data_IF_235410161061
#
_entry.id   IF_235410161061
#
_cell.length_a   1.000
_cell.length_b   1.000
_cell.length_c   1.000
_cell.angle_alpha   90.00
_cell.angle_beta   90.00
_cell.angle_gamma   90.00
#
_symmetry.space_group_name_H-M   'P 1'
#
loop_
_entity.id
_entity.type
_entity.pdbx_description
1 polymer ?
#
# COMPACT_ATOMS: atom_id res chain seq x y z
N UNK A 1 -19.29 -17.66 7.28
CA UNK A 1 -17.99 -16.58 7.16
C UNK A 1 -17.00 -16.67 7.72
N UNK A 2 -15.62 -17.65 7.40
CA UNK A 2 -14.50 -17.76 8.11
C UNK A 2 -14.04 -16.73 7.72
N UNK A 3 -14.07 -15.51 8.62
CA UNK A 3 -13.37 -14.34 8.88
C UNK A 3 -12.14 -14.66 9.83
N UNK A 4 -10.82 -15.22 9.34
CA UNK A 4 -9.99 -16.00 10.54
C UNK A 4 -9.45 -14.35 10.93
N UNK A 5 -10.05 -13.85 12.68
CA UNK A 5 -9.90 -12.59 13.17
C UNK A 5 -8.22 -12.11 13.62
N UNK A 6 -7.12 -12.97 12.36
CA UNK A 6 -6.02 -12.58 12.67
C UNK A 6 -4.68 -12.24 11.96
N UNK A 7 -5.41 -11.62 10.43
CA UNK A 7 -4.88 -11.22 9.51
C UNK A 7 -4.71 -9.75 9.91
N UNK A 8 -3.14 -9.42 10.11
CA UNK A 8 -3.21 -7.58 10.23
C UNK A 8 -2.54 -7.29 9.24
N UNK A 9 -3.71 -6.34 8.50
CA UNK A 9 -3.33 -5.32 7.04
C UNK A 9 -2.38 -5.26 6.96
N UNK A 10 -1.37 -4.92 7.96
CA UNK A 10 0.31 -4.39 7.48
C UNK A 10 1.06 -5.81 7.31
N UNK A 11 0.07 -6.71 7.59
CA UNK A 11 1.56 -7.70 7.41
C UNK A 11 1.39 -7.94 5.59
N UNK A 12 0.62 -7.40 5.01
CA UNK A 12 0.88 -7.63 3.60
C UNK A 12 1.74 -6.46 3.19
N UNK A 13 2.33 -5.72 3.72
CA UNK A 13 2.74 -4.31 3.57
C UNK A 13 4.69 -4.95 3.68
N UNK A 14 5.30 -4.36 2.49
CA UNK A 14 6.55 -4.39 2.83
C UNK A 14 7.02 -3.53 3.98
N UNK A 15 8.02 -3.94 4.64
CA UNK A 15 8.71 -3.10 5.24
C UNK A 15 9.23 -1.53 5.63
N UNK A 16 8.84 -1.01 4.09
CA UNK A 16 9.51 0.10 3.64
C UNK A 16 7.76 1.07 3.87
N UNK A 17 6.85 1.13 3.95
CA UNK A 17 5.05 1.09 4.03
C UNK A 17 4.87 0.51 5.35
N UNK A 18 5.74 -0.03 5.91
CA UNK A 18 5.70 0.06 7.54
C UNK A 18 5.77 1.26 8.35
N UNK A 19 6.36 1.72 7.56
CA UNK A 19 7.34 3.10 8.71
C UNK A 19 6.14 4.47 8.84
N UNK A 20 6.61 5.12 9.42
CA UNK A 20 5.76 6.26 9.98
C UNK A 20 4.26 6.45 9.85
N UNK A 21 3.64 4.90 10.14
CA UNK A 21 2.09 4.73 10.45
C UNK A 21 1.41 5.94 11.21
N UNK A 22 1.57 6.49 12.20
CA UNK A 22 1.44 7.59 12.87
C UNK A 22 1.79 9.29 12.57
N UNK A 23 2.11 9.02 11.08
CA UNK A 23 2.89 10.33 10.66
C UNK A 23 1.85 10.41 9.63
N UNK A 24 1.71 11.85 9.38
CA UNK A 24 0.80 12.66 7.96
C UNK A 24 1.49 12.21 6.75
N UNK A 25 0.85 10.76 5.89
CA UNK A 25 1.59 11.15 4.56
C UNK A 25 1.08 11.95 3.44
N UNK A 26 0.20 12.25 3.86
CA UNK A 26 -0.63 13.91 3.43
C UNK A 26 -0.34 14.53 4.00
N UNK A 27 0.50 15.52 3.59
CA UNK A 27 0.45 16.65 4.38
C UNK A 27 -0.38 17.87 3.74
N UNK A 28 -0.88 18.07 3.26
CA UNK A 28 -1.29 19.01 2.29
C UNK A 28 -2.75 19.10 3.07
N UNK A 29 -3.45 17.90 3.01
CA UNK A 29 -4.87 18.17 3.41
C UNK A 29 -4.92 16.88 4.99
N UNK A 30 -3.51 17.01 5.95
CA UNK A 30 -3.10 16.46 7.32
C UNK A 30 -4.15 14.85 7.65
N UNK A 31 -3.19 14.41 6.34
CA UNK A 31 -3.65 12.58 6.18
C UNK A 31 -3.48 11.67 6.72
N UNK A 32 -3.16 10.87 8.15
CA UNK A 32 -2.57 9.65 8.63
C UNK A 32 -2.22 8.78 7.55
N UNK A 33 -1.05 8.00 7.65
CA UNK A 33 -0.66 7.20 6.60
C UNK A 33 -1.93 5.79 7.21
N UNK A 34 -2.08 5.75 8.43
CA UNK A 34 -2.98 4.54 9.10
C UNK A 34 -4.18 5.02 8.34
N UNK A 35 -4.92 6.03 8.19
CA UNK A 35 -6.39 6.40 7.83
C UNK A 35 -6.38 6.17 6.71
N UNK A 36 -5.25 6.03 5.74
CA UNK A 36 -5.39 5.73 4.46
C UNK A 36 -5.25 4.36 4.29
N UNK A 37 -4.78 3.56 5.41
CA UNK A 37 -4.71 2.32 5.04
C UNK A 37 -6.01 1.81 5.51
N UNK A 38 -6.74 2.11 6.44
CA UNK A 38 -7.99 2.01 7.03
C UNK A 38 -9.22 2.21 5.44
N UNK A 39 -8.60 3.31 5.21
CA UNK A 39 -9.73 3.24 3.92
C UNK A 39 -9.71 2.07 3.18
N UNK A 40 -8.40 1.72 2.37
CA UNK A 40 -7.96 0.70 1.75
C UNK A 40 -8.83 -0.83 1.86
N UNK A 41 -8.57 -0.67 3.68
CA UNK A 41 -9.05 -2.20 4.39
C UNK A 41 -10.93 -2.02 4.14
N UNK A 42 -11.15 -1.14 4.14
CA UNK A 42 -12.76 -0.52 4.03
C UNK A 42 -12.91 -0.67 2.39
N UNK A 43 -11.91 -1.37 1.48
CA UNK A 43 -12.48 -1.38 -0.08
C UNK A 43 -12.66 0.07 -0.52
N UNK A 44 -11.82 1.09 -0.12
CA UNK A 44 -11.10 2.04 -1.34
C UNK A 44 -10.41 1.07 -2.06
N UNK A 45 -10.27 0.57 -3.37
CA UNK A 45 -9.36 -0.13 -4.09
C UNK A 45 -8.71 1.13 -5.26
N UNK A 46 -9.40 2.29 -5.26
CA UNK A 46 -8.46 2.96 -6.36
C UNK A 46 -8.04 4.56 -5.54
N UNK A 47 -7.65 5.39 -5.86
CA UNK A 47 -7.17 6.27 -5.60
C UNK A 47 -8.05 7.60 -5.63
N UNK A 48 -9.09 7.53 -6.25
CA UNK A 48 -10.48 7.93 -6.61
C UNK A 48 -11.26 7.91 -5.52
N UNK A 49 -11.56 6.28 -5.06
CA UNK A 49 -11.95 5.89 -3.59
C UNK A 49 -11.28 6.29 -2.22
N UNK A 50 -10.18 6.06 -2.47
CA UNK A 50 -9.13 6.51 -1.43
C UNK A 50 -9.08 8.24 -1.07
N UNK A 51 -9.31 9.29 -2.11
CA UNK A 51 -10.07 10.61 -2.18
C UNK A 51 -10.93 10.71 -1.26
N UNK A 52 -11.71 10.32 -2.01
CA UNK A 52 -13.31 10.81 -0.99
C UNK A 52 -13.55 10.34 0.05
N UNK A 53 -12.47 8.93 0.54
CA UNK A 53 -12.59 8.59 1.86
C UNK A 53 -12.35 9.47 3.10
N UNK A 54 -11.10 10.20 2.12
CA UNK A 54 -9.78 10.65 3.35
C UNK A 54 -9.46 11.88 2.69
N UNK A 55 -10.34 12.68 2.00
CA UNK A 55 -9.15 13.60 1.38
C UNK A 55 -7.56 13.91 0.86
N UNK A 56 -7.31 12.34 0.94
CA UNK A 56 -5.42 12.40 0.59
C UNK A 56 -5.78 12.34 -1.03
N UNK A 57 -4.51 12.56 -1.48
CA UNK A 57 -4.36 12.92 -2.94
C UNK A 57 -5.01 14.10 -3.68
N UNK A 58 -6.31 15.07 -2.70
CA UNK A 58 -6.69 15.79 -3.67
C UNK A 58 -5.96 17.27 -3.88
N UNK A 59 -4.83 17.42 -3.22
CA UNK A 59 -3.78 18.31 -3.35
C UNK A 59 -2.19 18.17 -4.58
N UNK A 60 -1.36 18.53 -4.16
CA UNK A 60 -0.40 18.65 -5.29
C UNK A 60 0.26 17.50 -5.64
N UNK A 61 0.02 16.24 -4.59
CA UNK A 61 0.12 14.86 -5.03
C UNK A 61 1.10 14.23 -4.58
N UNK A 62 1.82 14.54 -3.83
CA UNK A 62 3.29 14.11 -3.89
C UNK A 62 3.35 12.95 -2.40
N UNK A 63 1.07 12.63 -1.94
CA UNK A 63 1.67 11.04 -1.43
C UNK A 63 1.11 10.06 -2.36
N UNK A 64 0.68 10.68 -3.74
CA UNK A 64 -0.47 9.50 -4.48
C UNK A 64 0.41 8.72 -5.04
N UNK A 65 2.03 8.70 -5.33
CA UNK A 65 2.78 7.28 -6.04
C UNK A 65 2.43 6.52 -4.65
N UNK A 66 2.82 6.75 -3.37
CA UNK A 66 2.58 6.11 -1.73
C UNK A 66 1.25 5.03 -1.44
N UNK A 67 0.25 6.05 -2.14
CA UNK A 67 -1.21 5.36 -2.00
C UNK A 67 -1.27 4.50 -3.02
N UNK A 68 -0.64 4.72 -4.27
CA UNK A 68 -0.86 3.80 -4.88
C UNK A 68 -0.13 2.35 -4.61
N UNK A 69 0.94 2.54 -4.35
CA UNK A 69 1.71 0.98 -3.48
C UNK A 69 1.02 0.85 -2.33
N UNK A 70 0.26 1.53 -1.33
CA UNK A 70 -0.50 0.77 -0.55
C UNK A 70 -1.60 0.41 -1.03
N UNK A 71 -2.15 0.83 -2.24
CA UNK A 71 -3.89 0.05 -2.92
C UNK A 71 -2.86 -1.28 -3.85
N UNK A 72 -1.78 -1.35 -3.90
CA UNK A 72 -1.46 -2.39 -5.14
C UNK A 72 -0.86 -3.45 -4.09
N UNK A 73 -0.30 -3.35 -2.27
CA UNK A 73 0.09 -4.41 -1.82
C UNK A 73 -1.46 -4.85 -1.03
N UNK A 74 -2.61 -3.98 -0.86
CA UNK A 74 -3.12 -4.70 0.30
C UNK A 74 -4.45 -4.61 -0.50
N UNK A 75 -4.92 -4.99 -1.96
CA UNK A 75 -5.67 -5.42 -2.81
C UNK A 75 -5.60 -6.20 -4.26
N UNK A 76 -3.93 -6.47 -3.95
CA UNK A 76 -3.18 -7.33 -4.94
C UNK A 76 -3.99 -8.74 -4.95
N UNK A 77 -4.68 -9.57 -6.14
CA UNK A 77 -4.99 -10.67 -5.86
C UNK A 77 -3.78 -11.60 -5.39
N UNK A 78 -3.99 -12.85 -4.28
CA UNK A 78 -2.63 -13.55 -4.17
C UNK A 78 -2.14 -14.35 -5.60
N UNK A 79 -1.24 -13.95 -6.34
CA UNK A 79 -0.82 -14.61 -7.24
C UNK A 79 0.67 -13.87 -8.05
N UNK A 80 1.59 -14.41 -7.51
CA UNK A 80 2.80 -14.86 -8.06
C UNK A 80 3.45 -13.63 -8.41
N UNK A 81 4.38 -12.91 -7.41
CA UNK A 81 5.88 -12.41 -7.49
C UNK A 81 6.49 -12.56 -5.95
N UNK A 82 7.38 -13.40 -5.64
CA UNK A 82 7.92 -12.82 -4.33
C UNK A 82 8.50 -11.58 -3.52
N UNK A 83 8.52 -11.28 -2.45
CA UNK A 83 8.81 -9.96 -2.05
C UNK A 83 10.32 -9.79 -2.86
N UNK A 84 10.85 -8.53 -3.73
CA UNK A 84 11.86 -8.72 -3.91
C UNK A 84 12.70 -8.89 -2.66
N UNK A 85 13.88 -9.26 -2.04
CA UNK A 85 14.74 -9.05 -0.65
C UNK A 85 16.01 -8.73 -1.51
N UNK A 86 17.02 -7.73 -0.92
CA UNK A 86 18.12 -7.48 -1.39
C UNK A 86 18.91 -8.46 -1.36
N UNK A 87 18.96 -9.67 -2.53
CA UNK A 87 20.07 -10.53 -2.84
C UNK A 87 19.88 -11.19 -3.90
N UNK A 88 19.07 -10.86 -5.27
CA UNK A 88 18.61 -11.63 -6.30
C UNK A 88 19.37 -10.94 -7.23
N UNK A 89 20.63 -11.71 -7.30
CA UNK A 89 21.80 -11.38 -8.34
C UNK A 89 20.94 -11.85 -9.46
N UNK A 90 20.54 -10.74 -10.45
CA UNK A 90 20.44 -11.32 -11.98
C UNK A 90 21.67 -12.35 -12.46
N UNK A 91 21.54 -13.50 -12.45
CA UNK A 91 22.08 -14.00 -13.30
C UNK A 91 21.65 -14.66 -14.19
N UNK A 92 21.98 -14.48 -15.97
CA UNK A 92 21.61 -14.37 -16.98
C UNK A 92 21.04 -15.61 -17.52
N UNK A 93 20.15 -15.69 -18.14
CA UNK A 93 20.08 -16.83 -18.98
C UNK A 93 20.49 -16.23 -20.52
N UNK A 94 21.64 -16.10 -21.11
CA UNK A 94 22.25 -16.19 -22.31
C UNK A 94 21.37 -17.36 -23.02
N UNK A 95 21.11 -17.31 -24.14
CA UNK A 95 20.53 -18.25 -25.05
C UNK A 95 21.45 -19.59 -25.00
N UNK A 96 20.98 -20.80 -25.52
CA UNK A 96 20.83 -21.81 -26.34
C UNK A 96 20.30 -22.97 -25.84
#
# INVERSE_FOLDING_TARGET
MNIDPDENPLDKLPPILKKDLDENLCTCNDVLKMDIINAIVNGAKTVEEVQQQTCATDGIGCCKRQVQRLIECLCAPESKYPPANPGDVYFGQDDT
#
